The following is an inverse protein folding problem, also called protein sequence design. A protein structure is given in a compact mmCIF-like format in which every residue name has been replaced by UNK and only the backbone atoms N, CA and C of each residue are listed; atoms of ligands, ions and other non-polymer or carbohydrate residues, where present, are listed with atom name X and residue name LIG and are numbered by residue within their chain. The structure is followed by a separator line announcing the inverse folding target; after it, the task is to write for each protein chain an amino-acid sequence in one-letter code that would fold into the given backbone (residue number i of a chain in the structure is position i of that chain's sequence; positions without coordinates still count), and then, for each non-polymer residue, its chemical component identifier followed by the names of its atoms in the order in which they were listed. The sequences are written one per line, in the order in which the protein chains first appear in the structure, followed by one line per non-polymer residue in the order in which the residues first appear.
data_IF_727642384009
#
_entry.id   IF_727642384009
#
_cell.length_a   1.000
_cell.length_b   1.000
_cell.length_c   1.000
_cell.angle_alpha   90.00
_cell.angle_beta   90.00
_cell.angle_gamma   90.00
#
_symmetry.space_group_name_H-M   'P 1'
#
loop_
_entity.id
_entity.type
_entity.pdbx_description
1 polymer ?
#
# COMPACT_ATOMS: atom_id res chain seq x y z
N UNK A 1 17.70 18.05 22.62
CA UNK A 1 16.60 18.54 22.49
C UNK A 1 17.00 19.20 20.57
N UNK A 2 17.47 19.96 20.73
CA UNK A 2 17.00 21.22 19.19
C UNK A 2 17.61 20.17 18.28
N UNK A 3 18.77 19.32 18.16
CA UNK A 3 19.29 18.45 17.42
C UNK A 3 18.54 17.62 16.85
N UNK A 4 17.79 16.82 18.09
CA UNK A 4 16.77 15.82 17.46
C UNK A 4 15.40 16.72 16.23
N UNK A 5 15.05 17.73 17.28
CA UNK A 5 13.80 18.67 15.81
C UNK A 5 14.34 18.92 14.59
N UNK A 6 15.49 18.91 14.38
CA UNK A 6 16.03 19.38 13.45
C UNK A 6 16.52 18.56 12.44
N UNK A 7 16.93 17.52 12.79
CA UNK A 7 16.79 16.09 12.30
C UNK A 7 15.45 15.50 11.46
N UNK A 8 14.37 15.56 12.75
CA UNK A 8 12.89 15.21 12.68
C UNK A 8 12.72 15.93 10.80
N UNK A 9 12.98 16.91 11.32
CA UNK A 9 12.24 18.46 10.12
C UNK A 9 12.92 17.98 8.97
N UNK A 10 14.14 17.92 9.02
CA UNK A 10 14.90 17.44 7.52
C UNK A 10 14.96 16.25 7.04
N UNK A 11 14.03 14.81 7.66
CA UNK A 11 13.91 13.81 7.40
C UNK A 11 12.32 14.12 6.99
N UNK A 12 11.41 14.89 7.13
CA UNK A 12 9.61 14.94 7.26
C UNK A 12 9.93 15.73 5.91
N UNK A 13 11.21 16.86 5.79
CA UNK A 13 11.27 17.51 4.04
C UNK A 13 11.73 16.37 2.68
N UNK A 14 12.02 15.29 2.77
CA UNK A 14 12.45 14.63 1.85
C UNK A 14 11.28 13.90 1.63
N UNK A 15 9.95 13.17 2.84
CA UNK A 15 8.75 12.48 2.31
C UNK A 15 8.51 12.33 3.31
N UNK A 16 6.96 12.27 3.16
CA UNK A 16 6.33 11.76 4.84
C UNK A 16 7.03 10.56 5.49
N UNK A 17 6.56 10.32 6.49
CA UNK A 17 6.92 9.17 7.21
C UNK A 17 5.89 8.47 8.36
N UNK A 18 6.15 7.18 8.45
CA UNK A 18 5.49 7.03 9.87
C UNK A 18 6.18 6.95 11.22
N UNK A 19 5.37 7.20 12.23
CA UNK A 19 5.89 6.92 13.72
C UNK A 19 6.90 6.18 13.76
N UNK A 20 6.80 4.96 13.51
CA UNK A 20 7.61 4.22 13.71
C UNK A 20 9.29 4.31 12.85
N UNK A 21 8.99 4.55 11.82
CA UNK A 21 9.80 4.64 10.69
C UNK A 21 10.53 5.99 11.59
N UNK A 22 10.37 7.36 12.15
CA UNK A 22 10.90 8.67 12.63
C UNK A 22 11.46 8.19 13.38
N UNK A 23 11.17 7.25 14.56
CA UNK A 23 11.71 6.99 15.78
C UNK A 23 13.10 6.26 15.79
N UNK A 24 12.81 5.58 14.64
CA UNK A 24 13.96 4.57 14.31
C UNK A 24 14.93 5.55 13.34
N UNK A 25 14.75 6.49 12.66
CA UNK A 25 15.79 7.08 12.10
C UNK A 25 16.47 7.87 13.09
N UNK A 26 15.59 8.39 13.87
CA UNK A 26 16.31 9.42 15.42
C UNK A 26 17.03 8.55 16.01
N UNK A 27 16.60 7.54 16.27
CA UNK A 27 17.73 6.57 17.21
C UNK A 27 19.10 5.81 16.41
N UNK A 28 18.82 5.87 15.03
CA UNK A 28 20.35 5.71 14.51
C UNK A 28 21.27 6.63 14.16
N UNK A 29 20.60 8.24 14.45
CA UNK A 29 21.07 9.19 14.33
C UNK A 29 21.81 9.40 15.92
N UNK A 30 21.68 8.47 16.48
CA UNK A 30 22.01 8.71 17.90
C UNK A 30 21.07 9.28 19.58
N UNK A 31 20.44 9.80 19.17
CA UNK A 31 19.46 10.56 19.71
C UNK A 31 18.99 9.52 21.14
N UNK A 32 18.87 9.98 22.10
CA UNK A 32 18.40 8.81 23.42
C UNK A 32 17.03 8.41 23.50
N UNK A 33 16.57 7.25 23.78
CA UNK A 33 14.95 7.56 24.05
C UNK A 33 13.66 8.37 24.18
N UNK A 34 14.52 9.04 25.60
CA UNK A 34 13.29 10.01 26.09
C UNK A 34 13.29 11.53 25.21
N UNK A 35 14.53 11.57 24.06
CA UNK A 35 14.14 12.61 23.54
C UNK A 35 13.76 12.31 22.19
N UNK A 36 13.96 11.32 21.40
CA UNK A 36 13.07 10.79 20.36
C UNK A 36 11.32 10.23 21.06
N UNK A 37 11.03 10.30 22.07
CA UNK A 37 9.75 10.09 22.25
C UNK A 37 8.80 11.63 22.45
N UNK A 38 9.75 12.79 23.42
CA UNK A 38 9.54 13.89 23.29
C UNK A 38 9.30 14.66 21.65
N UNK A 39 10.09 14.73 20.86
CA UNK A 39 10.27 15.19 19.91
C UNK A 39 8.64 14.78 18.94
N UNK A 40 8.69 13.41 19.22
CA UNK A 40 7.80 12.11 18.34
C UNK A 40 6.29 13.19 18.72
N UNK A 41 5.91 12.74 20.61
CA UNK A 41 4.71 13.77 20.51
C UNK A 41 4.40 15.14 20.21
N UNK A 42 5.66 16.36 20.08
CA UNK A 42 5.31 17.25 19.64
C UNK A 42 5.08 17.56 18.29
N UNK A 43 5.76 16.35 17.28
CA UNK A 43 5.28 16.25 16.04
C UNK A 43 4.15 15.68 15.57
N UNK A 44 3.33 14.76 16.77
CA UNK A 44 2.02 14.79 16.52
C UNK A 44 1.16 15.83 17.03
N UNK A 45 1.14 16.61 18.07
CA UNK A 45 0.74 17.93 18.26
C UNK A 45 0.49 18.80 17.35
N UNK A 46 1.50 18.87 16.76
CA UNK A 46 1.63 19.96 15.72
C UNK A 46 1.26 19.44 14.25
N UNK A 47 0.73 17.99 13.83
CA UNK A 47 0.32 17.66 12.78
C UNK A 47 1.18 17.44 11.83
N UNK A 48 2.57 17.07 12.67
CA UNK A 48 3.56 17.02 11.13
C UNK A 48 3.76 15.40 11.29
N UNK A 49 3.82 14.79 12.12
CA UNK A 49 3.72 13.01 12.05
C UNK A 49 2.18 13.14 12.98
N UNK A 50 1.04 12.07 11.57
CA UNK A 50 0.46 11.27 11.89
C UNK A 50 0.31 9.94 10.81
N UNK A 51 0.30 8.51 11.64
CA UNK A 51 0.13 7.41 10.79
C UNK A 51 -1.24 7.32 9.94
N UNK A 52 -2.15 8.16 10.43
CA UNK A 52 -3.62 7.87 9.56
C UNK A 52 -3.71 8.53 8.37
N UNK A 53 -2.81 10.03 7.72
CA UNK A 53 -1.88 10.72 6.73
C UNK A 53 -1.25 10.10 6.34
N UNK A 54 0.11 9.12 6.76
CA UNK A 54 1.31 8.29 6.25
C UNK A 54 0.25 7.53 4.88
N UNK A 55 -0.26 6.83 5.87
CA UNK A 55 -1.48 5.55 5.20
C UNK A 55 -2.11 5.85 4.16
N UNK A 56 -2.81 6.89 4.22
CA UNK A 56 -3.88 7.47 2.85
C UNK A 56 -2.50 8.11 1.89
N UNK A 57 -1.64 8.60 2.32
CA UNK A 57 -0.88 8.88 1.15
C UNK A 57 -0.16 7.53 0.48
N UNK A 58 0.09 6.47 1.55
CA UNK A 58 1.16 5.19 0.74
C UNK A 58 -0.01 5.02 0.14
N UNK A 59 -0.94 4.36 0.27
CA UNK A 59 -2.39 4.16 -0.39
C UNK A 59 -2.41 4.36 -1.58
N UNK A 60 -2.72 5.75 -1.78
CA UNK A 60 -2.40 7.16 -3.19
C UNK A 60 -1.56 6.61 -3.98
N UNK A 61 -0.20 6.40 -3.52
CA UNK A 61 1.10 5.87 -3.87
C UNK A 61 0.92 4.65 -4.88
N UNK A 62 0.72 3.81 -4.03
CA UNK A 62 0.15 2.29 -4.58
C UNK A 62 -0.80 2.04 -5.63
N UNK A 63 -2.26 2.90 -5.56
CA UNK A 63 -3.04 3.36 -6.56
C UNK A 63 -2.58 3.41 -7.92
N UNK A 64 -1.59 5.00 -7.86
CA UNK A 64 -1.27 5.65 -9.70
C UNK A 64 0.35 5.02 -9.52
N UNK A 65 1.48 4.84 -8.74
CA UNK A 65 2.62 5.04 -9.08
C UNK A 65 3.22 3.72 -9.05
N UNK A 66 2.97 2.67 -8.46
CA UNK A 66 3.12 1.00 -8.31
C UNK A 66 2.05 0.56 -7.65
N UNK A 67 1.00 0.02 -8.88
CA UNK A 67 -0.35 -0.41 -8.84
C UNK A 67 -0.36 -1.79 -7.90
N UNK A 68 -0.97 -1.72 -6.62
CA UNK A 68 -1.04 -3.00 -5.41
C UNK A 68 -2.11 -2.98 -5.08
N UNK A 69 -1.99 -4.60 -4.75
CA UNK A 69 -4.09 -4.85 -3.78
C UNK A 69 -3.80 -4.25 -2.26
N UNK A 70 -4.55 -4.34 -1.81
CA UNK A 70 -5.22 -4.11 -0.67
C UNK A 70 -4.09 -5.32 0.73
N UNK A 71 -3.93 -6.25 -0.16
CA UNK A 71 -3.01 -6.96 1.20
C UNK A 71 -1.80 -6.92 0.94
N UNK A 72 -1.20 -6.41 -0.30
CA UNK A 72 0.39 -5.98 0.04
C UNK A 72 0.44 -4.50 0.64
N UNK A 73 -0.47 -3.56 0.53
CA UNK A 73 -0.90 -2.60 0.93
C UNK A 73 -0.19 -2.41 2.35
N UNK A 74 -1.50 -2.88 2.84
CA UNK A 74 -1.80 -3.38 4.27
C UNK A 74 -0.70 -3.79 5.27
N UNK A 75 0.20 -5.01 4.29
CA UNK A 75 1.43 -5.50 5.03
C UNK A 75 2.60 -4.30 4.89
N UNK A 76 2.74 -3.61 3.55
CA UNK A 76 3.68 -2.43 3.77
C UNK A 76 3.44 -2.08 5.07
N UNK A 77 2.12 -0.91 5.58
CA UNK A 77 1.93 -0.25 6.09
C UNK A 77 1.96 -0.95 7.53
N UNK A 78 1.72 -2.08 7.94
CA UNK A 78 2.43 -2.88 9.30
C UNK A 78 3.46 -2.90 9.22
N UNK A 79 4.78 -3.40 8.46
CA UNK A 79 5.89 -3.19 8.10
C UNK A 79 6.61 -2.28 8.99
N UNK A 80 5.97 -0.84 8.45
CA UNK A 80 5.95 0.50 8.61
C UNK A 80 5.61 1.28 10.10
N UNK A 81 4.86 -0.13 10.94
CA UNK A 81 4.65 0.26 12.21
C UNK A 81 3.00 0.61 12.60
N UNK A 82 2.35 0.40 11.31
CA UNK A 82 0.94 1.42 11.14
C UNK A 82 0.35 0.55 11.74
N UNK A 83 -1.00 0.41 13.09
CA UNK A 83 -1.71 -0.50 13.52
C UNK A 83 -3.27 -1.09 12.60
N UNK A 84 -3.37 -1.80 12.99
CA UNK A 84 -4.78 -2.12 11.82
C UNK A 84 -6.13 -1.85 12.39
N UNK A 85 -6.37 -0.98 12.86
CA UNK A 85 -7.22 -0.21 13.15
C UNK A 85 -7.22 1.45 12.08
N UNK A 86 -6.10 1.95 12.32
CA UNK A 86 -5.70 3.02 10.87
C UNK A 86 -5.60 2.45 10.11
N UNK A 87 -4.81 1.73 9.66
CA UNK A 87 -4.99 1.20 7.92
C UNK A 87 -6.83 0.86 8.06
N UNK A 88 -7.11 0.08 8.82
CA UNK A 88 -9.14 0.04 8.24
C UNK A 88 -9.90 1.07 7.77
N UNK A 89 -9.30 2.14 9.01
CA UNK A 89 -9.99 3.89 8.98
C UNK A 89 -9.31 4.33 7.66
N UNK A 90 -7.79 3.99 7.04
CA UNK A 90 -7.72 4.86 5.90
C UNK A 90 -8.24 4.52 4.70
N UNK A 91 -8.32 2.91 4.78
CA UNK A 91 -9.18 2.50 3.42
C UNK A 91 -10.18 2.76 3.05
N UNK A 92 -10.92 2.85 4.53
CA UNK A 92 -12.24 3.17 4.79
C UNK A 92 -12.39 4.70 4.56
N UNK A 93 -12.26 5.81 4.97
CA UNK A 93 -11.83 7.08 4.73
C UNK A 93 -12.08 6.94 2.49
N UNK A 94 -11.20 6.29 2.32
CA UNK A 94 -11.07 6.38 0.74
C UNK A 94 -12.40 5.94 0.03
N UNK A 95 -13.09 4.78 0.81
CA UNK A 95 -14.43 4.50 0.37
C UNK A 95 -14.34 4.02 -1.32
N UNK A 96 -15.00 4.35 -2.20
CA UNK A 96 -14.86 3.69 -3.64
C UNK A 96 -13.78 4.56 -4.00
N UNK A 97 -13.29 5.32 -3.82
CA UNK A 97 -12.23 5.72 -4.64
C UNK A 97 -10.99 4.66 -4.64
N UNK A 98 -11.10 4.04 -3.58
CA UNK A 98 -10.22 2.71 -3.44
C UNK A 98 -10.34 1.54 -4.44
N UNK A 99 -10.86 1.70 -5.88
CA UNK A 99 -11.56 0.93 -6.97
C UNK A 99 -10.30 -0.46 -6.82
N UNK A 100 -9.86 -1.25 -6.16
CA UNK A 100 -9.02 -2.96 -6.65
C UNK A 100 -9.25 -3.36 -7.92
N UNK A 101 -10.19 -3.60 -8.00
CA UNK A 101 -10.92 -4.15 -9.50
C UNK A 101 -9.94 -3.04 -10.74
N UNK A 102 -10.33 -2.13 -10.54
CA UNK A 102 -9.80 -0.69 -11.38
C UNK A 102 -8.33 -0.60 -11.34
N UNK A 103 -7.72 -0.88 -10.49
CA UNK A 103 -6.52 -0.96 -10.17
C UNK A 103 -6.25 -2.17 -10.82
N UNK A 104 -6.46 -2.96 -10.70
CA UNK A 104 -6.04 -4.84 -11.25
C UNK A 104 -6.21 -4.61 -12.33
N UNK A 105 -7.25 -4.26 -13.17
CA UNK A 105 -7.86 -4.20 -14.78
C UNK A 105 -6.19 -4.25 -15.32
N UNK A 106 -5.66 -3.32 -15.57
CA UNK A 106 -4.73 -2.61 -16.88
C UNK A 106 -3.79 -3.71 -16.33
N UNK A 107 -3.26 -3.97 -15.19
CA UNK A 107 -2.37 -5.29 -14.88
C UNK A 107 -2.32 -6.18 -15.72
N UNK A 108 -3.40 -6.87 -15.04
CA UNK A 108 -4.46 -8.07 -15.84
C UNK A 108 -4.13 -8.14 -17.09
N UNK A 109 -4.52 -7.32 -17.81
CA UNK A 109 -4.73 -7.18 -19.33
C UNK A 109 -3.10 -7.07 -19.95
N UNK A 110 -2.43 -6.42 -19.24
CA UNK A 110 -0.88 -6.19 -19.67
C UNK A 110 -0.60 -8.19 -19.55
N UNK A 111 -0.53 -8.76 -18.54
CA UNK A 111 -0.74 -9.97 -18.53
C UNK A 111 -0.94 -11.07 -19.78
N UNK A 112 -2.25 -10.84 -19.66
CA UNK A 112 -3.02 -11.81 -20.43
C UNK A 112 -2.74 -11.95 -22.40
N UNK A 113 -2.20 -10.33 -22.27
CA UNK A 113 -1.92 -9.71 -23.59
C UNK A 113 -0.10 -11.04 -24.10
N UNK A 114 0.62 -11.05 -22.64
CA UNK A 114 1.82 -11.80 -22.96
C UNK A 114 1.19 -13.57 -23.13
N UNK A 115 -0.39 -13.74 -22.75
CA UNK A 115 -0.05 -15.44 -22.17
C UNK A 115 -0.93 -15.65 -23.65
N UNK A 116 -1.41 -14.96 -25.03
CA UNK A 116 -1.80 -15.10 -26.25
C UNK A 116 -1.10 -16.69 -26.21
N UNK A 117 -2.23 -17.76 -26.78
CA UNK A 117 -1.69 -19.44 -27.29
C UNK A 117 -1.58 -20.50 -26.34
N UNK A 118 -1.26 -19.68 -24.44
CA UNK A 118 -1.38 -20.51 -23.53
C UNK A 118 -2.45 -20.99 -23.23
N UNK A 119 -2.83 -22.25 -22.70
CA UNK A 119 -4.09 -23.57 -22.43
C UNK A 119 -4.37 -22.81 -21.08
N UNK A 120 -6.06 -22.75 -21.67
CA UNK A 120 -7.04 -21.44 -20.64
C UNK A 120 -6.51 -21.99 -19.06
N UNK A 121 -6.20 -23.08 -18.76
CA UNK A 121 -6.57 -23.33 -17.24
C UNK A 121 -5.13 -22.98 -16.40
N UNK A 122 -4.16 -22.88 -17.35
CA UNK A 122 -2.45 -22.50 -17.20
C UNK A 122 -2.66 -21.24 -17.26
N UNK A 123 -3.45 -20.77 -17.84
CA UNK A 123 -3.43 -18.67 -18.07
C UNK A 123 -3.73 -18.46 -16.45
N UNK A 124 -5.61 -19.08 -16.23
CA UNK A 124 -6.09 -18.92 -15.40
C UNK A 124 -5.10 -18.91 -13.96
N UNK A 125 -3.95 -19.71 -13.89
CA UNK A 125 -3.12 -20.22 -12.74
C UNK A 125 -1.98 -19.06 -12.66
N UNK A 126 -1.30 -18.40 -13.97
CA UNK A 126 -0.32 -17.65 -13.90
C UNK A 126 -1.17 -16.38 -13.49
N UNK A 127 -2.25 -16.39 -13.95
CA UNK A 127 -2.87 -14.57 -13.76
C UNK A 127 -3.11 -14.58 -12.21
N UNK A 128 -3.72 -15.74 -11.22
CA UNK A 128 -3.63 -15.68 -10.29
C UNK A 128 -2.31 -15.91 -9.42
N UNK A 129 -1.65 -16.30 -10.00
CA UNK A 129 -0.28 -16.47 -8.92
C UNK A 129 0.59 -14.37 -9.34
N UNK A 130 0.12 -14.19 -10.51
CA UNK A 130 0.76 -12.66 -10.91
C UNK A 130 -0.25 -11.41 -9.93
N UNK A 131 -1.21 -11.63 -9.72
CA UNK A 131 -2.60 -10.88 -9.04
C UNK A 131 -2.22 -10.93 -7.66
N UNK A 132 -2.05 -12.34 -7.44
CA UNK A 132 -1.72 -12.43 -5.61
C UNK A 132 -0.64 -12.17 -5.54
N UNK A 133 0.58 -12.12 -6.11
CA UNK A 133 1.66 -11.29 -5.77
C UNK A 133 2.01 -9.88 -5.47
N UNK A 134 1.03 -9.68 -6.39
CA UNK A 134 0.58 -7.81 -6.63
C UNK A 134 -0.20 -7.75 -5.24
N UNK A 135 -0.57 -8.88 -4.43
CA UNK A 135 -1.29 -8.12 -2.89
C UNK A 135 -2.90 -7.95 -3.25
N UNK A 136 -3.32 -8.40 -4.78
CA UNK A 136 -4.91 -8.17 -4.66
C UNK A 136 -5.80 -9.02 -4.48
N UNK A 137 -6.70 -8.60 -3.46
CA UNK A 137 -7.57 -9.83 -2.74
C UNK A 137 -8.10 -10.95 -3.70
N UNK A 138 -9.04 -12.21 -3.28
CA UNK A 138 -9.19 -13.25 -4.03
C UNK A 138 -10.24 -12.87 -4.62
N UNK A 139 -11.03 -12.31 -4.11
CA UNK A 139 -12.78 -11.61 -4.48
C UNK A 139 -12.24 -10.68 -5.62
N UNK A 140 -11.46 -9.85 -5.90
CA UNK A 140 -10.97 -8.82 -7.07
C UNK A 140 -10.55 -10.16 -8.13
N UNK A 141 -9.75 -11.09 -7.64
CA UNK A 141 -8.70 -11.66 -8.88
C UNK A 141 -9.89 -12.60 -9.36
N UNK A 142 -10.39 -13.42 -8.36
CA UNK A 142 -11.88 -14.42 -9.21
C UNK A 142 -12.27 -13.66 -9.74
N UNK A 143 -12.91 -12.25 -10.05
CA UNK A 143 -14.03 -11.44 -10.72
C UNK A 143 -13.17 -11.34 -12.30
N UNK A 144 -11.79 -11.07 -12.40
CA UNK A 144 -11.14 -10.72 -13.15
C UNK A 144 -11.11 -12.08 -14.30
N UNK A 145 -10.94 -13.25 -13.57
CA UNK A 145 -10.33 -14.70 -14.01
C UNK A 145 -12.00 -14.82 -14.95
N UNK A 146 -13.14 -14.93 -13.62
CA UNK A 146 -14.16 -15.38 -14.38
C UNK A 146 -14.84 -14.84 -15.50
N UNK A 147 -14.64 -13.54 -15.46
CA UNK A 147 -15.03 -12.23 -17.51
C UNK A 147 -14.34 -12.49 -18.39
N UNK A 148 -12.58 -12.74 -18.23
CA UNK A 148 -11.87 -13.08 -19.03
C UNK A 148 -12.21 -14.42 -19.44
N UNK A 149 -12.27 -15.38 -18.92
CA UNK A 149 -11.98 -16.13 -19.20
C UNK A 149 -13.51 -17.85 -19.06
N UNK A 150 -14.07 -17.35 -18.31
CA UNK A 150 -14.85 -17.81 -18.05
C UNK A 150 -16.52 -17.70 -18.81
N UNK A 151 -16.66 -16.34 -18.80
CA UNK A 151 -17.71 -15.80 -20.04
C UNK A 151 -17.50 -15.58 -21.37
N UNK A 152 -16.58 -15.85 -21.74
CA UNK A 152 -15.82 -16.09 -23.15
C UNK A 152 -17.63 -15.83 -23.88
N UNK A 153 -17.31 -15.15 -25.45
CA UNK A 153 -18.79 -14.78 -25.99
C UNK A 153 -19.51 -16.34 -26.33
N UNK A 154 -20.75 -16.32 -25.63
CA UNK A 154 -21.40 -17.61 -26.06
C UNK A 154 -21.34 -17.63 -28.10
N UNK A 155 -20.55 -18.21 -28.65
CA UNK A 155 -20.34 -18.48 -30.04
C UNK A 155 -22.31 -18.69 -30.14
N UNK A 156 -22.74 -18.13 -31.09
CA UNK A 156 -24.03 -18.51 -31.82
C UNK A 156 -23.48 -19.02 -32.86
#
# INVERSE_FOLDING_TARGET
MQKAKADASRLLRFRPRSVKEMAQRLKQKGHRGFVIARVIDELKEKKLLDDRIFSRLWIGDRMNIKPSGKNLITRELKAKGVDDETITAAFGELGGSFDEYGIAMPLARGKMAHMKGIEKEKAKKKLLDFLGRRGFTYNTIWKIIKENYDYGPTEE
#
